data_IF_929513731347
#
_entry.id   IF_929513731347
#
_cell.length_a   1.000
_cell.length_b   1.000
_cell.length_c   1.000
_cell.angle_alpha   90.00
_cell.angle_beta   90.00
_cell.angle_gamma   90.00
#
_symmetry.space_group_name_H-M   'P 1'
#
loop_
_entity.id
_entity.type
_entity.pdbx_description
1 polymer ?
#
# COMPACT_ATOMS: atom_id res chain seq x y z
N UNK A 1 -45.61 10.56 52.15
CA UNK A 1 -44.68 11.42 52.06
C UNK A 1 -42.94 10.74 52.00
N UNK A 2 -42.79 12.20 51.31
CA UNK A 2 -41.63 11.06 50.40
C UNK A 2 -40.61 11.87 50.54
N UNK A 3 -39.31 11.48 51.26
CA UNK A 3 -38.08 12.18 51.53
C UNK A 3 -37.29 11.68 51.71
N UNK A 4 -36.24 11.58 49.94
CA UNK A 4 -34.87 11.59 50.15
C UNK A 4 -33.56 10.70 50.49
N UNK A 5 -32.79 9.64 49.81
CA UNK A 5 -31.62 9.51 50.09
C UNK A 5 -30.79 9.94 49.25
N UNK A 6 -30.20 10.65 49.35
CA UNK A 6 -29.19 10.57 48.49
C UNK A 6 -28.14 9.76 48.99
N UNK A 7 -27.45 8.61 47.84
CA UNK A 7 -26.23 8.13 47.88
C UNK A 7 -25.55 8.79 47.00
N UNK A 8 -24.02 9.18 47.27
CA UNK A 8 -22.82 9.69 47.06
C UNK A 8 -22.65 8.06 46.50
N UNK A 9 -22.35 7.80 44.95
CA UNK A 9 -21.86 6.56 43.99
C UNK A 9 -20.40 7.30 43.98
N UNK A 10 -19.61 6.49 44.92
CA UNK A 10 -17.83 6.54 44.45
C UNK A 10 -17.80 5.51 43.55
N UNK A 11 -17.57 5.80 42.16
CA UNK A 11 -16.80 5.23 40.91
C UNK A 11 -15.58 5.47 41.27
N UNK A 12 -15.27 3.97 41.92
CA UNK A 12 -13.51 3.87 42.10
C UNK A 12 -13.07 3.95 40.03
N UNK A 13 -12.01 4.84 40.30
CA UNK A 13 -11.17 4.64 38.63
C UNK A 13 -10.47 3.35 38.87
N UNK A 14 -11.13 2.43 37.78
CA UNK A 14 -10.57 1.76 37.34
C UNK A 14 -9.90 1.64 36.23
N UNK A 15 -8.33 1.78 36.23
CA UNK A 15 -7.38 2.11 35.31
C UNK A 15 -7.63 1.21 33.81
N UNK A 16 -8.25 1.86 32.95
CA UNK A 16 -8.60 1.05 31.99
C UNK A 16 -7.22 1.30 30.89
N UNK A 17 -6.63 0.35 30.55
CA UNK A 17 -5.58 -0.22 30.35
C UNK A 17 -6.26 -0.57 28.96
N UNK A 18 -6.12 0.79 27.72
CA UNK A 18 -6.88 0.16 26.57
C UNK A 18 -5.87 -0.98 25.89
N UNK A 19 -6.05 -1.76 25.95
CA UNK A 19 -6.22 -3.65 25.14
C UNK A 19 -7.01 -3.15 23.88
N UNK A 20 -6.22 -2.30 23.00
CA UNK A 20 -6.27 -1.67 22.17
C UNK A 20 -6.44 -3.40 20.81
N UNK A 21 -8.05 -3.59 20.05
CA UNK A 21 -7.56 -4.05 18.80
C UNK A 21 -7.49 -5.39 18.83
N UNK A 22 -8.33 -6.28 18.64
CA UNK A 22 -8.99 -7.60 17.90
C UNK A 22 -8.23 -7.01 16.60
N UNK A 23 -7.11 -8.03 15.89
CA UNK A 23 -7.15 -9.40 14.94
C UNK A 23 -5.44 -9.34 14.56
N UNK A 24 -5.15 -10.92 14.84
CA UNK A 24 -4.11 -10.80 13.74
C UNK A 24 -4.34 -10.66 11.96
N UNK A 25 -4.17 -9.47 12.37
CA UNK A 25 -4.14 -8.66 10.45
C UNK A 25 -3.55 -10.09 9.96
N UNK A 26 -4.21 -10.86 8.94
CA UNK A 26 -3.30 -11.73 8.34
C UNK A 26 -2.26 -11.17 7.28
N UNK A 27 -1.10 -11.56 7.99
CA UNK A 27 -0.10 -11.07 7.22
C UNK A 27 -0.44 -11.72 6.14
N UNK A 28 -0.83 -10.84 5.08
CA UNK A 28 -0.48 -10.78 3.51
C UNK A 28 0.76 -10.33 3.67
N UNK A 29 1.65 -11.51 3.86
CA UNK A 29 3.11 -11.41 3.43
C UNK A 29 2.84 -10.72 1.52
N UNK A 30 3.23 -9.74 1.79
CA UNK A 30 3.48 -8.79 0.74
C UNK A 30 4.97 -9.43 0.07
N UNK A 31 5.80 -9.84 -0.70
CA UNK A 31 6.51 -10.49 -0.91
C UNK A 31 7.84 -9.89 -0.35
N UNK A 32 8.87 -10.16 0.48
CA UNK A 32 9.79 -9.04 1.32
C UNK A 32 10.52 -8.80 0.42
N UNK A 33 10.22 -8.05 -0.54
CA UNK A 33 11.64 -7.45 -1.22
C UNK A 33 12.58 -6.52 -0.51
N UNK A 34 13.59 -7.73 -0.40
CA UNK A 34 14.51 -7.59 0.16
C UNK A 34 15.58 -6.15 -0.44
N UNK A 35 15.15 -5.16 0.33
CA UNK A 35 15.49 -3.75 0.41
C UNK A 35 17.18 -3.36 -0.25
N UNK A 36 17.33 -4.15 -1.29
CA UNK A 36 18.35 -3.55 -1.94
C UNK A 36 17.49 -2.51 -2.70
N UNK A 37 17.96 -0.85 -3.05
CA UNK A 37 17.36 0.03 -3.45
C UNK A 37 16.80 -0.09 -4.94
N UNK A 38 15.51 -0.74 -4.75
CA UNK A 38 15.32 -1.16 -6.35
C UNK A 38 14.77 -0.16 -7.40
N UNK A 39 15.17 0.37 -8.18
CA UNK A 39 14.71 1.08 -8.89
C UNK A 39 13.09 0.41 -10.07
N UNK A 40 12.41 1.34 -9.85
CA UNK A 40 11.13 1.52 -10.08
C UNK A 40 10.67 0.30 -11.38
N UNK A 41 11.26 0.15 -12.33
CA UNK A 41 11.00 -0.73 -13.43
C UNK A 41 11.67 -2.27 -12.55
N UNK A 42 12.38 -2.66 -11.78
CA UNK A 42 13.05 -4.01 -10.93
C UNK A 42 11.43 -4.07 -9.70
N UNK A 43 10.76 -2.90 -9.16
CA UNK A 43 9.56 -2.99 -8.51
C UNK A 43 8.42 -3.41 -9.36
N UNK A 44 8.41 -3.12 -10.29
CA UNK A 44 6.99 -3.12 -11.19
C UNK A 44 7.27 -4.44 -11.66
N UNK A 45 8.37 -5.48 -12.11
CA UNK A 45 8.55 -6.21 -12.88
C UNK A 45 8.73 -7.52 -11.90
N UNK A 46 8.63 -7.19 -10.29
CA UNK A 46 8.21 -8.06 -9.87
C UNK A 46 6.87 -7.97 -8.92
N UNK A 47 5.72 -6.80 -8.48
CA UNK A 47 5.17 -6.48 -8.77
C UNK A 47 3.91 -7.59 -10.30
N UNK A 48 4.05 -6.77 -10.50
CA UNK A 48 3.65 -7.81 -11.99
C UNK A 48 3.69 -9.28 -12.01
N UNK A 49 4.64 -9.36 -11.96
CA UNK A 49 5.11 -11.22 -11.28
C UNK A 49 3.99 -11.95 -10.77
N UNK A 50 4.05 -11.35 -9.35
CA UNK A 50 3.12 -11.81 -8.35
C UNK A 50 1.47 -11.63 -8.78
N UNK A 51 1.47 -10.20 -9.37
CA UNK A 51 -0.18 -10.55 -9.99
C UNK A 51 -0.80 -11.52 -10.49
N UNK A 52 0.22 -12.20 -11.77
CA UNK A 52 -0.15 -12.76 -12.72
C UNK A 52 -0.19 -14.36 -11.97
N UNK A 53 1.55 -14.10 -11.28
CA UNK A 53 1.19 -15.43 -10.33
C UNK A 53 -0.32 -15.92 -8.99
N UNK A 54 -1.03 -14.83 -8.57
CA UNK A 54 -1.97 -14.80 -8.09
C UNK A 54 -3.38 -14.88 -8.62
N UNK A 55 -3.05 -15.01 -10.15
CA UNK A 55 -4.40 -15.26 -11.13
C UNK A 55 -4.91 -13.98 -11.86
N UNK A 56 -3.87 -13.12 -11.32
CA UNK A 56 -4.95 -11.24 -11.78
C UNK A 56 -4.76 -11.10 -12.90
N UNK A 57 -5.95 -11.14 -13.84
CA UNK A 57 -5.60 -10.80 -14.91
C UNK A 57 -5.24 -9.29 -15.03
N UNK A 58 -4.51 -8.76 -15.90
CA UNK A 58 -3.65 -7.50 -16.10
C UNK A 58 -4.43 -6.89 -17.44
N UNK A 59 -5.09 -5.82 -17.08
CA UNK A 59 -5.60 -5.39 -18.75
C UNK A 59 -4.56 -4.75 -19.41
N UNK A 60 -3.55 -4.54 -18.94
CA UNK A 60 -2.34 -4.16 -20.00
C UNK A 60 -1.27 -5.42 -20.03
N UNK A 61 -0.37 -5.59 -20.98
CA UNK A 61 0.51 -6.48 -21.16
C UNK A 61 1.35 -5.83 -19.58
N UNK A 62 2.32 -6.97 -19.55
CA UNK A 62 3.61 -6.52 -18.50
C UNK A 62 4.70 -5.51 -19.31
N UNK A 63 5.22 -5.97 -20.50
CA UNK A 63 5.63 -4.90 -21.11
C UNK A 63 5.42 -3.45 -21.27
N UNK A 64 4.04 -3.47 -21.53
CA UNK A 64 4.18 -2.15 -22.24
C UNK A 64 3.83 -1.41 -20.16
N UNK A 65 3.57 -1.86 -19.43
CA UNK A 65 3.68 -1.22 -17.96
C UNK A 65 4.65 -1.04 -17.30
N UNK A 66 5.95 -2.01 -17.43
CA UNK A 66 7.13 -1.21 -17.46
C UNK A 66 7.63 -0.87 -18.39
N UNK A 67 7.06 -0.44 -19.85
CA UNK A 67 7.37 0.39 -20.91
C UNK A 67 7.22 2.29 -19.96
N UNK A 68 6.38 2.01 -19.49
CA UNK A 68 5.14 3.53 -19.12
C UNK A 68 5.97 3.52 -17.86
N UNK A 69 6.32 2.76 -16.79
CA UNK A 69 7.24 3.21 -15.48
C UNK A 69 8.62 3.52 -15.86
N UNK A 70 9.36 2.74 -17.14
CA UNK A 70 10.50 3.50 -17.51
C UNK A 70 10.44 4.91 -18.12
N UNK A 71 9.29 5.67 -18.75
CA UNK A 71 9.57 6.81 -19.42
C UNK A 71 9.42 7.70 -17.64
N UNK A 72 8.40 7.29 -16.81
CA UNK A 72 8.30 8.32 -15.43
C UNK A 72 9.90 8.42 -14.37
N UNK A 73 10.73 7.50 -15.09
CA UNK A 73 11.78 6.96 -14.00
C UNK A 73 12.37 7.87 -14.19
N UNK A 74 13.36 8.68 -13.81
CA UNK A 74 14.32 9.70 -13.37
C UNK A 74 15.95 8.62 -14.02
N UNK A 75 16.72 9.69 -14.46
CA UNK A 75 17.95 8.85 -14.55
C UNK A 75 18.62 8.49 -13.40
N UNK A 76 18.33 8.64 -12.20
CA UNK A 76 18.77 8.66 -11.06
C UNK A 76 17.80 7.57 -10.44
N UNK A 77 16.82 6.65 -11.40
CA UNK A 77 15.98 5.96 -10.74
C UNK A 77 14.89 6.84 -9.70
N UNK A 78 14.71 7.99 -9.63
CA UNK A 78 13.67 8.79 -9.38
C UNK A 78 12.63 8.64 -9.72
N UNK A 79 11.13 8.53 -8.99
CA UNK A 79 9.37 8.10 -9.21
C UNK A 79 9.16 8.61 -8.58
N UNK A 80 8.21 9.33 -9.07
CA UNK A 80 7.03 10.16 -7.83
C UNK A 80 7.84 11.57 -6.97
N UNK A 81 8.91 11.59 -7.88
CA UNK A 81 9.84 12.59 -6.27
C UNK A 81 10.28 11.75 -5.46
N UNK A 82 10.44 10.50 -5.34
CA UNK A 82 10.97 9.45 -4.35
C UNK A 82 12.09 8.91 -5.06
N UNK A 83 13.46 9.06 -4.15
CA UNK A 83 14.41 7.74 -4.65
C UNK A 83 14.40 6.45 -4.21
N UNK A 84 14.80 5.49 -4.53
CA UNK A 84 14.74 3.97 -5.01
C UNK A 84 15.12 3.60 -3.29
N UNK A 85 15.62 4.17 -2.74
CA UNK A 85 15.80 3.64 -1.02
C UNK A 85 14.58 4.78 -0.72
N UNK A 86 13.56 5.44 -0.87
CA UNK A 86 13.09 6.16 0.11
C UNK A 86 11.50 4.83 0.35
N UNK A 87 10.94 5.35 1.93
CA UNK A 87 10.67 3.80 2.41
C UNK A 87 9.22 4.04 1.93
N UNK A 88 9.00 4.78 0.87
CA UNK A 88 7.68 5.12 0.39
C UNK A 88 7.75 4.80 -1.14
N UNK A 89 8.89 4.43 -1.73
CA UNK A 89 9.16 4.38 -3.14
C UNK A 89 8.75 3.17 -3.44
N UNK A 90 8.23 1.98 -3.31
CA UNK A 90 8.02 0.91 -3.57
C UNK A 90 6.21 0.88 -3.68
N UNK A 91 5.97 1.81 -2.35
CA UNK A 91 4.29 1.84 -2.70
C UNK A 91 4.01 2.66 -3.68
N UNK A 92 4.44 3.47 -4.11
CA UNK A 92 4.82 4.77 -5.05
C UNK A 92 4.40 3.99 -6.91
N UNK A 93 5.20 3.36 -6.66
CA UNK A 93 5.63 2.91 -8.19
C UNK A 93 4.56 1.69 -7.98
N UNK A 94 4.03 0.66 -7.23
CA UNK A 94 2.92 0.02 -6.81
C UNK A 94 1.55 0.30 -7.33
N UNK A 95 1.27 1.36 -6.67
CA UNK A 95 0.03 2.80 -6.58
C UNK A 95 -0.24 2.93 -8.37
N UNK A 96 0.85 3.71 -8.64
CA UNK A 96 0.73 3.63 -9.99
C UNK A 96 0.52 2.68 -11.44
N UNK A 97 0.88 2.21 -10.99
CA UNK A 97 0.80 0.34 -12.06
C UNK A 97 -0.50 0.02 -11.11
N UNK A 98 -1.32 -0.20 -10.38
CA UNK A 98 -2.63 -0.38 -9.97
C UNK A 98 -3.23 0.72 -10.69
N UNK A 99 -2.82 1.79 -11.21
CA UNK A 99 -3.45 3.17 -11.80
C UNK A 99 -3.74 2.80 -13.05
N UNK A 100 -2.51 2.09 -13.80
CA UNK A 100 -2.42 1.82 -14.98
C UNK A 100 -2.85 0.80 -15.83
N UNK A 101 -3.04 -0.62 -14.72
CA UNK A 101 -3.46 -1.80 -14.75
C UNK A 101 -4.62 -1.38 -14.43
N UNK A 102 -5.22 -0.47 -13.72
CA UNK A 102 -7.06 -0.25 -13.20
C UNK A 102 -7.64 0.12 -14.77
N UNK A 103 -7.02 1.40 -15.28
CA UNK A 103 -7.12 2.55 -16.19
C UNK A 103 -7.18 1.58 -17.38
N UNK A 104 -6.37 0.43 -17.65
CA UNK A 104 -6.46 -0.19 -18.39
C UNK A 104 -6.06 0.71 -20.04
N UNK A 105 -4.82 1.77 -19.99
CA UNK A 105 -4.82 3.04 -20.38
C UNK A 105 -4.54 3.06 -22.19
N UNK A 106 -6.03 3.40 -22.78
CA UNK A 106 -6.29 3.97 -23.59
C UNK A 106 -5.74 5.17 -23.53
N UNK A 107 -4.51 5.76 -22.90
CA UNK A 107 -4.34 7.32 -22.79
C UNK A 107 -3.31 7.58 -24.20
N UNK A 108 -4.32 7.20 -25.31
CA UNK A 108 -4.05 8.12 -26.57
C UNK A 108 -5.27 8.72 -25.78
N UNK A 109 -4.61 10.30 -25.53
CA UNK A 109 -5.70 11.26 -25.59
C UNK A 109 -5.75 11.58 -27.51
N UNK A 110 -6.66 12.05 -27.67
CA UNK A 110 -7.08 12.00 -29.31
C UNK A 110 -6.41 13.44 -29.86
#
# INVERSE_FOLDING_TARGET
MKRITVAAVVTALAGLTISAGAAPAKSHSAPAFQQSCTAAPAVARAYLSAQVSAGKKLTMSRAAAIAEITKLTGTDGEFAGLKPCDAGYPNAVRFYLDEVIKAGTNNSTP
#
